data_IF_905490479573
#
_entry.id   IF_905490479573
#
_cell.length_a   1.000
_cell.length_b   1.000
_cell.length_c   1.000
_cell.angle_alpha   90.00
_cell.angle_beta   90.00
_cell.angle_gamma   90.00
#
_symmetry.space_group_name_H-M   'P 1'
#
loop_
_entity.id
_entity.type
_entity.pdbx_description
1 polymer ?
#
# COMPACT_ATOMS: atom_id res chain seq x y z
N UNK A 1 -18.19 -4.84 5.71
CA UNK A 1 -16.80 -4.44 4.92
C UNK A 1 -16.36 -6.28 4.73
N UNK A 2 -16.67 -6.50 3.27
CA UNK A 2 -16.20 -7.75 3.07
C UNK A 2 -14.79 -7.96 2.00
N UNK A 3 -13.65 -8.28 2.03
CA UNK A 3 -12.75 -8.39 0.87
C UNK A 3 -12.47 -9.78 0.34
N UNK A 4 -13.24 -9.59 -1.11
CA UNK A 4 -12.68 -10.50 -1.88
C UNK A 4 -11.48 -10.48 -2.80
N UNK A 5 -11.02 -11.72 -3.31
CA UNK A 5 -9.73 -11.67 -3.88
C UNK A 5 -9.72 -11.48 -4.98
N UNK A 6 -9.62 -10.44 -5.93
CA UNK A 6 -9.46 -9.95 -7.26
C UNK A 6 -8.17 -10.05 -7.58
N UNK A 7 -7.91 -10.41 -9.17
CA UNK A 7 -6.73 -10.92 -9.95
C UNK A 7 -5.81 -9.18 -10.34
N UNK A 8 -4.68 -9.24 -10.18
CA UNK A 8 -4.14 -7.94 -10.04
C UNK A 8 -4.13 -7.67 -11.82
N UNK A 9 -4.36 -6.30 -11.55
CA UNK A 9 -4.56 -5.73 -13.05
C UNK A 9 -3.13 -6.22 -13.98
N UNK A 10 -3.19 -6.17 -15.28
CA UNK A 10 -2.33 -6.81 -16.27
C UNK A 10 -1.48 -5.60 -16.50
N UNK A 11 -0.58 -5.15 -16.96
CA UNK A 11 -0.03 -4.07 -18.03
C UNK A 11 0.11 -5.05 -18.91
N UNK A 12 0.12 -6.36 -19.66
CA UNK A 12 0.81 -6.75 -20.57
C UNK A 12 -0.41 -7.27 -21.86
N UNK A 13 -1.31 -7.52 -20.99
CA UNK A 13 -2.20 -7.54 -22.29
C UNK A 13 -2.98 -6.82 -22.70
N UNK A 14 -3.04 -6.50 -24.25
CA UNK A 14 -3.46 -5.58 -25.40
C UNK A 14 -4.80 -5.51 -25.43
N UNK A 15 -5.70 -5.64 -24.03
CA UNK A 15 -7.07 -5.36 -24.21
C UNK A 15 -6.94 -3.64 -24.03
N UNK A 16 -8.12 -3.04 -24.49
CA UNK A 16 -8.43 -1.70 -24.07
C UNK A 16 -9.28 -1.82 -23.23
N UNK A 17 -8.78 -0.25 -22.52
CA UNK A 17 -9.53 0.36 -21.25
C UNK A 17 -10.86 -0.26 -21.01
N UNK A 18 -11.20 -0.54 -21.85
CA UNK A 18 -12.93 -1.01 -22.04
C UNK A 18 -12.85 -2.37 -21.46
N UNK A 19 -12.09 -3.04 -22.29
CA UNK A 19 -12.21 -4.49 -21.88
C UNK A 19 -11.99 -4.48 -20.57
N UNK A 20 -11.01 -3.94 -19.73
CA UNK A 20 -11.00 -4.07 -18.43
C UNK A 20 -11.47 -3.81 -17.57
N UNK A 21 -12.65 -2.67 -17.49
CA UNK A 21 -13.82 -2.21 -17.24
C UNK A 21 -14.76 -3.26 -17.32
N UNK A 22 -15.32 -3.64 -18.31
CA UNK A 22 -15.79 -4.97 -18.41
C UNK A 22 -15.77 -6.06 -18.04
N UNK A 23 -14.50 -6.75 -17.70
CA UNK A 23 -13.74 -7.69 -16.82
C UNK A 23 -14.10 -7.33 -15.57
N UNK A 24 -13.43 -6.25 -14.61
CA UNK A 24 -14.06 -5.73 -13.80
C UNK A 24 -15.35 -5.78 -13.05
N UNK A 25 -16.47 -5.30 -14.29
CA UNK A 25 -17.38 -5.56 -13.71
C UNK A 25 -18.51 -6.87 -13.86
N UNK A 26 -18.04 -7.68 -14.48
CA UNK A 26 -18.46 -9.29 -14.15
C UNK A 26 -17.33 -9.73 -13.07
N UNK A 27 -16.42 -9.12 -12.68
CA UNK A 27 -15.84 -9.98 -11.46
C UNK A 27 -16.96 -9.42 -10.39
N UNK A 28 -17.13 -8.07 -9.84
CA UNK A 28 -17.94 -7.56 -8.94
C UNK A 28 -19.02 -8.02 -8.78
N UNK A 29 -20.13 -8.74 -9.86
CA UNK A 29 -21.31 -8.89 -10.13
C UNK A 29 -20.95 -10.44 -9.22
N UNK A 30 -19.91 -11.49 -9.88
CA UNK A 30 -19.80 -12.49 -9.58
C UNK A 30 -19.31 -12.56 -7.97
N UNK A 31 -18.21 -11.65 -7.37
CA UNK A 31 -18.40 -11.27 -6.38
C UNK A 31 -19.31 -10.73 -5.26
N UNK A 32 -20.40 -10.03 -5.49
CA UNK A 32 -21.24 -10.26 -4.89
C UNK A 32 -22.73 -11.37 -4.67
N UNK A 33 -22.58 -11.80 -6.08
CA UNK A 33 -23.89 -13.00 -5.77
C UNK A 33 -22.64 -14.10 -4.76
N UNK A 34 -21.50 -14.30 -5.11
CA UNK A 34 -21.29 -14.92 -4.34
C UNK A 34 -20.93 -14.73 -2.41
N UNK A 35 -20.94 -13.35 -2.13
CA UNK A 35 -20.81 -12.73 -0.49
C UNK A 35 -22.10 -13.02 -0.14
N UNK A 36 -23.40 -13.06 -1.25
CA UNK A 36 -24.46 -12.69 -0.81
C UNK A 36 -25.04 -14.44 -0.56
N UNK A 37 -24.56 -15.53 -1.18
CA UNK A 37 -25.08 -17.06 -1.10
C UNK A 37 -24.11 -17.06 0.21
N UNK A 38 -23.01 -16.73 0.56
CA UNK A 38 -22.66 -16.95 1.67
C UNK A 38 -22.98 -16.82 3.01
N UNK A 39 -23.69 -15.49 2.68
CA UNK A 39 -24.13 -15.17 4.11
C UNK A 39 -25.82 -15.86 4.45
N UNK A 40 -26.47 -15.91 2.96
CA UNK A 40 -27.53 -16.85 3.33
C UNK A 40 -27.11 -17.80 3.96
N UNK A 41 -25.89 -18.96 2.90
CA UNK A 41 -25.88 -20.80 3.65
C UNK A 41 -25.50 -20.55 4.95
N UNK A 42 -24.50 -19.40 5.49
CA UNK A 42 -24.58 -18.75 7.36
C UNK A 42 -25.85 -19.30 7.83
N UNK A 43 -27.14 -19.30 7.17
CA UNK A 43 -28.00 -18.76 8.03
C UNK A 43 -28.72 -17.17 8.00
N UNK A 44 -28.07 -16.30 7.32
CA UNK A 44 -28.67 -15.14 7.04
C UNK A 44 -30.31 -14.84 5.92
N UNK A 45 -31.06 -15.73 6.67
CA UNK A 45 -31.87 -15.84 5.60
C UNK A 45 -32.32 -14.56 5.14
N UNK A 46 -32.24 -14.22 3.37
CA UNK A 46 -32.96 -12.98 2.74
C UNK A 46 -32.21 -12.01 2.94
N UNK A 47 -30.70 -12.35 3.58
CA UNK A 47 -29.86 -11.22 3.51
C UNK A 47 -29.77 -9.94 2.35
N UNK A 48 -29.91 -10.71 1.39
CA UNK A 48 -30.08 -9.93 -0.11
C UNK A 48 -31.42 -9.26 0.26
N UNK A 49 -32.75 -9.01 0.41
CA UNK A 49 -33.82 -7.82 0.81
C UNK A 49 -32.95 -6.72 1.61
N UNK A 50 -32.10 -7.32 2.91
CA UNK A 50 -32.07 -6.21 3.93
C UNK A 50 -30.66 -5.25 3.74
N UNK A 51 -30.40 -5.42 2.52
CA UNK A 51 -29.36 -4.61 1.64
C UNK A 51 -30.06 -3.08 1.22
N UNK A 52 -29.63 -2.17 2.07
CA UNK A 52 -29.96 -1.12 1.71
C UNK A 52 -29.12 -0.28 1.34
N UNK A 53 -27.85 -0.01 1.14
CA UNK A 53 -26.90 0.42 0.42
C UNK A 53 -25.67 -0.65 0.19
N UNK A 54 -24.94 0.05 -1.08
CA UNK A 54 -23.82 -1.10 -1.22
C UNK A 54 -23.04 -0.02 -2.45
N UNK A 55 -21.52 -0.31 -1.97
CA UNK A 55 -20.19 0.23 -2.71
C UNK A 55 -19.47 -0.59 -3.03
N UNK A 56 -19.24 -0.84 -4.10
CA UNK A 56 -17.94 -2.03 -4.60
C UNK A 56 -17.30 -1.32 -4.92
N UNK A 57 -15.67 -1.36 -4.47
CA UNK A 57 -14.43 -0.73 -5.37
C UNK A 57 -13.57 -2.03 -5.64
N UNK A 58 -13.23 -1.62 -6.68
CA UNK A 58 -12.38 -2.87 -7.56
C UNK A 58 -11.25 -2.15 -7.65
N UNK A 59 -9.97 -3.27 -8.36
CA UNK A 59 -8.80 -2.75 -8.53
C UNK A 59 -8.53 -1.58 -9.47
N UNK A 60 -8.91 -0.66 -10.36
CA UNK A 60 -9.34 0.10 -11.17
C UNK A 60 -9.97 1.21 -10.33
N UNK A 61 -10.64 1.25 -9.77
CA UNK A 61 -10.82 1.99 -8.73
C UNK A 61 -9.44 2.42 -7.86
N UNK A 62 -9.20 1.39 -7.38
CA UNK A 62 -8.48 1.52 -6.18
C UNK A 62 -6.69 1.71 -6.57
N UNK A 63 -6.61 1.70 -8.21
CA UNK A 63 -5.27 2.17 -9.12
C UNK A 63 -5.42 3.79 -9.27
N UNK A 64 -6.66 4.29 -9.20
CA UNK A 64 -7.09 5.59 -9.72
C UNK A 64 -6.98 6.69 -8.30
N UNK A 65 -7.83 6.04 -7.27
CA UNK A 65 -7.88 6.66 -6.00
C UNK A 65 -6.22 6.55 -4.94
N UNK A 66 -5.65 5.97 -5.54
CA UNK A 66 -4.16 5.50 -4.64
C UNK A 66 -3.15 5.52 -4.88
N UNK A 67 -3.08 5.65 -6.63
CA UNK A 67 -1.76 5.06 -7.29
C UNK A 67 -1.35 4.08 -7.01
N UNK A 68 -2.16 2.72 -6.91
CA UNK A 68 -1.31 1.64 -6.38
C UNK A 68 -0.97 0.81 -7.92
N UNK A 69 -0.28 0.36 -7.36
CA UNK A 69 0.63 -0.06 -8.63
C UNK A 69 -0.67 -1.60 -8.64
N UNK A 70 -0.40 -1.99 -10.15
CA UNK A 70 -1.80 -2.53 -10.84
C UNK A 70 -2.82 -2.93 -10.07
N UNK A 71 -3.36 -1.96 -8.88
CA UNK A 71 -4.39 -2.17 -8.17
C UNK A 71 -4.59 -2.74 -6.80
N UNK A 72 -3.31 -3.13 -6.41
CA UNK A 72 -3.06 -3.87 -5.32
C UNK A 72 -3.47 -3.26 -3.93
N UNK A 73 -3.83 -3.84 -2.95
CA UNK A 73 -4.90 -3.06 -2.05
C UNK A 73 -3.42 -2.66 -0.52
N UNK A 74 -2.61 -4.23 -0.47
CA UNK A 74 -1.77 -5.12 -0.18
C UNK A 74 -0.13 -4.56 -0.61
N UNK A 75 0.36 -4.09 -1.56
CA UNK A 75 1.43 -3.87 -2.31
C UNK A 75 1.97 -4.72 -2.88
N UNK A 76 3.22 -5.25 -2.36
CA UNK A 76 3.87 -6.13 -2.87
C UNK A 76 3.57 -7.80 -2.36
N UNK A 77 3.53 -8.92 -2.99
CA UNK A 77 2.76 -10.29 -2.67
C UNK A 77 3.76 -9.98 -1.14
N UNK A 78 3.39 -11.30 -0.74
CA UNK A 78 3.68 -12.24 0.53
C UNK A 78 3.98 -13.61 0.62
N UNK A 79 5.41 -14.15 -0.40
CA UNK A 79 6.08 -15.16 -0.09
C UNK A 79 5.95 -14.91 0.81
N UNK A 80 7.01 -15.91 1.80
CA UNK A 80 7.25 -16.22 3.23
C UNK A 80 8.72 -15.56 2.98
N UNK A 81 9.90 -15.42 2.07
CA UNK A 81 11.22 -14.55 1.61
C UNK A 81 10.77 -13.38 1.62
N UNK A 82 9.67 -12.50 1.67
CA UNK A 82 9.13 -11.63 2.20
C UNK A 82 8.82 -11.03 3.18
N UNK A 83 9.13 -11.17 4.25
CA UNK A 83 9.10 -11.38 5.84
C UNK A 83 9.81 -10.37 6.19
N UNK A 84 9.48 -8.95 6.54
CA UNK A 84 10.22 -8.06 7.09
C UNK A 84 11.31 -7.77 6.98
N UNK A 85 12.31 -8.57 6.82
CA UNK A 85 13.97 -8.63 6.29
C UNK A 85 14.55 -8.23 5.04
N UNK A 86 13.58 -8.55 4.13
CA UNK A 86 13.67 -8.82 2.85
C UNK A 86 12.70 -7.64 2.04
N UNK A 87 12.25 -6.98 2.66
CA UNK A 87 11.46 -5.23 1.62
C UNK A 87 12.69 -4.31 2.14
N UNK A 88 11.98 -3.19 1.18
CA UNK A 88 13.48 -2.09 1.03
C UNK A 88 13.27 -1.10 2.21
N UNK A 89 14.51 -0.96 2.70
CA UNK A 89 14.85 -0.52 3.44
C UNK A 89 14.27 0.97 3.66
N UNK A 90 13.93 1.76 4.61
CA UNK A 90 13.81 2.96 4.72
C UNK A 90 14.27 3.78 4.14
N UNK A 91 15.77 4.46 4.09
CA UNK A 91 16.50 4.54 3.62
C UNK A 91 17.11 4.16 2.46
N UNK A 92 17.31 5.24 1.07
CA UNK A 92 17.78 4.81 0.00
C UNK A 92 19.46 4.31 -0.16
N UNK A 93 19.79 3.36 -0.63
CA UNK A 93 21.06 3.02 -0.35
C UNK A 93 22.17 4.19 -1.21
N UNK A 94 21.83 4.43 -2.03
CA UNK A 94 22.30 5.24 -3.36
C UNK A 94 22.53 6.85 -2.81
N UNK A 95 21.08 7.36 -2.56
CA UNK A 95 20.86 8.46 -2.43
C UNK A 95 20.47 8.80 -1.13
N UNK A 96 21.44 10.17 -0.20
CA UNK A 96 21.57 10.63 1.12
C UNK A 96 20.05 11.16 0.54
N UNK A 97 19.33 11.17 2.05
CA UNK A 97 18.38 12.41 2.40
C UNK A 97 17.27 11.68 1.62
N UNK A 98 17.02 10.56 1.27
CA UNK A 98 16.02 10.05 0.30
C UNK A 98 15.35 9.05 1.23
N UNK A 99 14.05 8.81 2.07
CA UNK A 99 13.38 8.28 2.51
C UNK A 99 11.97 7.17 1.92
N UNK A 100 11.57 6.21 2.30
CA UNK A 100 10.67 5.68 2.00
C UNK A 100 9.70 4.90 3.15
N UNK A 101 8.27 5.00 2.89
CA UNK A 101 7.66 4.69 4.03
C UNK A 101 6.00 4.27 3.15
N UNK A 102 5.35 3.41 4.33
CA UNK A 102 4.18 2.69 4.01
C UNK A 102 4.54 1.48 4.34
N UNK A 103 2.84 0.97 3.37
CA UNK A 103 2.66 -0.66 3.21
C UNK A 103 3.66 -1.49 2.48
N UNK A 104 4.72 -1.10 1.38
CA UNK A 104 5.69 -1.71 0.71
C UNK A 104 7.01 -1.73 1.16
N UNK A 105 7.02 -0.81 2.63
CA UNK A 105 8.07 -0.65 2.86
C UNK A 105 8.56 -1.65 4.15
N UNK A 106 10.15 -1.85 5.05
CA UNK A 106 9.81 -2.12 6.57
C UNK A 106 9.48 -1.32 7.36
N UNK A 107 8.64 -1.95 8.06
CA UNK A 107 7.85 -3.01 8.72
C UNK A 107 7.50 -4.47 8.19
N UNK A 108 6.25 -3.71 7.09
CA UNK A 108 5.46 -4.00 7.00
C UNK A 108 3.95 -3.53 6.43
N UNK A 109 3.11 -4.30 5.46
CA UNK A 109 2.25 -3.48 5.48
C UNK A 109 0.85 -3.79 6.79
N UNK A 110 -0.66 -3.14 6.64
CA UNK A 110 -0.93 -3.46 7.92
C UNK A 110 -1.06 -1.86 8.62
N UNK A 111 -2.17 -1.42 9.15
CA UNK A 111 -2.20 -0.04 9.76
C UNK A 111 -1.07 0.05 11.08
N UNK A 112 -0.54 -0.76 11.80
CA UNK A 112 0.12 -0.94 12.93
C UNK A 112 1.78 -1.00 12.17
N UNK A 113 1.67 -1.41 11.30
CA UNK A 113 3.15 -1.76 10.83
C UNK A 113 3.49 -0.40 9.91
N UNK A 114 2.81 0.21 9.33
CA UNK A 114 2.80 1.61 8.50
C UNK A 114 2.93 2.73 9.68
N UNK A 115 2.43 2.83 10.52
CA UNK A 115 2.59 3.67 11.74
C UNK A 115 3.80 3.33 12.09
N UNK A 116 4.13 2.11 12.75
CA UNK A 116 5.69 2.00 13.53
C UNK A 116 6.82 2.84 12.02
N UNK A 117 6.82 1.97 10.84
CA UNK A 117 7.64 2.34 10.07
C UNK A 117 7.80 3.94 9.79
N UNK A 118 6.59 5.02 9.73
CA UNK A 118 6.39 5.94 9.85
C UNK A 118 7.40 7.06 10.97
N UNK A 119 6.81 6.30 12.37
CA UNK A 119 7.58 6.18 13.50
C UNK A 119 9.09 6.16 13.45
N UNK A 120 9.44 5.35 12.93
CA UNK A 120 11.04 5.22 12.39
C UNK A 120 11.93 6.14 11.37
N UNK A 121 11.14 6.66 10.33
CA UNK A 121 11.71 6.78 9.45
C UNK A 121 11.51 9.02 9.54
N UNK A 122 10.63 9.31 10.39
CA UNK A 122 10.50 10.45 11.47
C UNK A 122 11.60 10.72 11.95
N UNK A 123 12.35 9.94 13.31
CA UNK A 123 13.38 9.94 13.84
C UNK A 123 14.36 9.51 12.89
N UNK A 124 14.87 9.16 11.91
CA UNK A 124 15.94 8.95 11.39
C UNK A 124 16.32 10.41 10.83
N UNK A 125 14.93 10.84 10.35
CA UNK A 125 15.24 12.70 9.53
C UNK A 125 15.54 13.14 10.49
N UNK A 126 15.14 13.53 11.61
CA UNK A 126 15.53 14.06 12.82
C UNK A 126 17.19 13.95 13.14
N UNK A 127 17.42 12.64 13.39
CA UNK A 127 18.35 12.50 13.34
C UNK A 127 19.71 13.44 12.96
N UNK A 128 19.58 12.82 11.34
CA UNK A 128 20.29 13.26 10.00
C UNK A 128 20.60 14.78 10.17
N UNK A 129 19.26 15.23 10.06
CA UNK A 129 19.31 16.88 10.43
C UNK A 129 20.05 17.70 11.49
N UNK A 130 20.31 17.03 12.40
CA UNK A 130 21.34 16.96 13.99
C UNK A 130 22.52 17.02 13.56
N UNK A 131 22.80 16.36 12.71
CA UNK A 131 24.17 15.43 12.26
C UNK A 131 24.32 16.49 11.18
N UNK A 132 23.85 16.89 9.98
CA UNK A 132 24.20 18.42 9.03
C UNK A 132 24.30 19.63 10.03
N UNK A 133 23.51 19.70 10.99
CA UNK A 133 23.21 21.24 11.42
C UNK A 133 24.85 21.52 12.28
N UNK A 134 25.53 20.14 12.49
CA UNK A 134 26.31 19.93 13.44
C UNK A 134 27.71 20.48 12.65
N UNK A 135 27.60 19.18 11.82
CA UNK A 135 28.41 19.96 10.90
C UNK A 135 28.46 21.22 9.90
N UNK A 136 27.48 22.07 9.47
CA UNK A 136 27.76 22.95 9.20
C UNK A 136 27.99 24.09 10.04
N UNK A 137 27.73 24.02 11.47
CA UNK A 137 28.56 25.08 12.71
C UNK A 137 30.02 24.40 12.42
N UNK A 138 30.72 23.07 12.71
CA UNK A 138 31.98 23.17 12.41
C UNK A 138 32.50 23.62 11.45
N UNK A 139 31.95 23.80 10.10
CA UNK A 139 32.66 24.37 9.01
C UNK A 139 32.72 25.44 9.31
N UNK A 140 31.76 26.29 10.08
CA UNK A 140 31.77 27.89 10.44
C UNK A 140 32.80 28.44 11.35
N UNK A 141 33.14 27.78 12.17
CA UNK A 141 34.09 28.17 13.00
C UNK A 141 35.75 28.64 12.15
N UNK A 142 35.69 29.72 12.39
CA UNK A 142 36.85 30.20 11.46
C UNK A 142 38.50 29.65 12.31
N UNK A 143 39.31 29.16 11.33
CA UNK A 143 40.54 28.32 11.65
C UNK A 143 40.91 29.95 11.87
N UNK A 144 41.48 29.68 13.28
CA UNK A 144 42.33 30.17 13.96
C UNK A 144 43.14 30.83 14.00
N UNK A 145 44.18 31.42 13.14
CA UNK A 145 45.15 31.55 12.74
C UNK A 145 46.44 31.64 13.73
N UNK A 146 47.35 30.66 13.49
CA UNK A 146 48.43 30.60 14.07
C UNK A 146 49.69 31.43 13.53
#
# INVERSE_FOLDING_TARGET
MVLVPAPPLTEEEGGSLEDLRDAEERLKAKAREAVIQRFEDAGMADFRSSIVDESIRGPLEWKALFNLRRGSVFGIAHPMDQLSLFRPAPEHPKLRNLFSVGASTRPGNGVPLVLVGAQQVANSILAREKELAAARRAMMKPSSAS
#
